data_IF_398124997699
#
_entry.id   IF_398124997699
#
_cell.length_a   1.000
_cell.length_b   1.000
_cell.length_c   1.000
_cell.angle_alpha   90.00
_cell.angle_beta   90.00
_cell.angle_gamma   90.00
#
_symmetry.space_group_name_H-M   'P 1'
#
loop_
_entity.id
_entity.type
_entity.pdbx_description
1 polymer ?
#
# COMPACT_ATOMS: atom_id res chain seq x y z
N UNK A 1 -4.29 -5.56 -25.00
CA UNK A 1 -4.01 -4.52 -24.19
C UNK A 1 -2.38 -4.73 -24.31
N UNK A 2 -1.11 -4.06 -24.10
CA UNK A 2 0.36 -4.42 -24.47
C UNK A 2 0.44 -4.36 -22.96
N UNK A 3 0.97 -5.15 -22.37
CA UNK A 3 1.28 -6.17 -20.78
C UNK A 3 2.89 -4.99 -20.97
N UNK A 4 2.76 -3.97 -20.25
CA UNK A 4 4.02 -3.03 -20.15
C UNK A 4 5.14 -4.06 -19.24
N UNK A 5 6.15 -4.46 -19.40
CA UNK A 5 7.45 -5.48 -19.11
C UNK A 5 8.36 -4.62 -18.35
N UNK A 6 8.78 -4.65 -17.18
CA UNK A 6 9.84 -4.27 -16.12
C UNK A 6 10.55 -5.58 -15.91
N UNK A 7 11.12 -5.69 -16.84
CA UNK A 7 12.23 -6.99 -16.16
C UNK A 7 11.07 -8.43 -16.14
N UNK A 8 11.11 -8.89 -14.99
CA UNK A 8 10.56 -10.04 -14.50
C UNK A 8 9.09 -9.20 -13.89
N UNK A 9 8.64 -8.27 -13.91
CA UNK A 9 7.48 -7.44 -13.52
C UNK A 9 6.57 -7.15 -14.57
N UNK A 10 5.32 -8.04 -14.71
CA UNK A 10 4.06 -7.76 -15.49
C UNK A 10 2.78 -6.79 -14.99
N UNK A 11 2.89 -5.50 -15.59
CA UNK A 11 1.43 -4.68 -15.62
C UNK A 11 0.45 -5.48 -15.57
N UNK A 12 -0.50 -5.72 -14.72
CA UNK A 12 -1.68 -6.11 -15.09
C UNK A 12 -2.86 -5.19 -15.22
N UNK A 13 -2.95 -4.00 -14.27
CA UNK A 13 -3.95 -3.27 -14.46
C UNK A 13 -3.27 -2.13 -13.07
N UNK A 14 -3.91 -1.14 -13.54
CA UNK A 14 -3.75 0.47 -13.11
C UNK A 14 -4.86 -0.06 -11.63
N UNK A 15 -4.15 1.13 -10.48
CA UNK A 15 -4.51 0.77 -8.89
C UNK A 15 -5.05 2.35 -8.61
N UNK A 16 -3.80 2.79 -8.79
CA UNK A 16 -4.50 4.46 -8.48
C UNK A 16 -3.51 5.27 -9.22
N UNK A 17 -3.99 6.33 -9.28
CA UNK A 17 -2.76 7.65 -9.81
C UNK A 17 -2.54 8.52 -8.90
N UNK A 18 -1.46 9.04 -8.18
CA UNK A 18 -1.26 10.28 -7.73
C UNK A 18 -0.41 11.20 -8.77
N UNK A 19 -0.07 12.64 -7.91
CA UNK A 19 -0.08 13.44 -8.14
C UNK A 19 1.94 13.21 -9.13
N UNK A 20 2.61 12.51 -8.73
CA UNK A 20 3.74 11.88 -9.46
C UNK A 20 3.82 10.95 -9.76
N UNK A 21 3.03 9.83 -9.75
CA UNK A 21 3.42 8.29 -9.77
C UNK A 21 1.72 7.68 -10.21
N UNK A 22 1.92 6.45 -10.70
CA UNK A 22 0.46 5.55 -10.66
C UNK A 22 1.06 4.11 -10.23
N UNK A 23 0.28 3.76 -9.39
CA UNK A 23 0.25 2.74 -9.02
C UNK A 23 -0.05 1.24 -9.60
N UNK A 24 0.18 0.39 -9.77
CA UNK A 24 -0.21 -0.63 -10.59
C UNK A 24 0.00 -2.15 -10.00
N UNK A 25 -1.20 -3.00 -9.93
CA UNK A 25 -1.00 -4.51 -9.56
C UNK A 25 -0.12 -5.31 -10.86
N UNK A 26 1.03 -6.12 -10.38
CA UNK A 26 2.12 -6.38 -10.94
C UNK A 26 1.76 -8.04 -10.53
N UNK A 27 2.52 -8.73 -11.07
CA UNK A 27 2.79 -10.21 -11.27
C UNK A 27 4.13 -10.03 -11.64
N UNK A 28 4.99 -10.73 -10.45
CA UNK A 28 6.36 -11.49 -11.36
C UNK A 28 6.05 -12.60 -12.58
N UNK A 29 6.81 -12.87 -13.47
CA UNK A 29 7.08 -13.70 -14.85
C UNK A 29 7.26 -15.22 -14.34
N UNK A 30 5.82 -16.27 -13.82
CA UNK A 30 6.45 -17.58 -13.70
C UNK A 30 5.70 -17.19 -12.04
N UNK A 31 5.04 -16.68 -11.63
CA UNK A 31 4.77 -16.39 -10.26
C UNK A 31 3.12 -16.29 -10.32
N UNK A 32 2.72 -16.50 -9.85
CA UNK A 32 1.22 -16.40 -9.05
C UNK A 32 0.74 -14.98 -8.25
N UNK A 33 1.92 -14.67 -7.25
CA UNK A 33 2.10 -13.38 -6.43
C UNK A 33 1.79 -12.49 -6.89
N UNK A 34 1.21 -11.44 -6.22
CA UNK A 34 0.60 -10.30 -6.97
C UNK A 34 1.33 -9.15 -5.79
N UNK A 35 1.85 -8.27 -6.50
CA UNK A 35 2.03 -6.62 -5.86
C UNK A 35 1.44 -5.93 -6.37
N UNK A 36 1.95 -4.71 -5.37
CA UNK A 36 1.78 -3.01 -6.19
C UNK A 36 2.73 -2.71 -6.03
N UNK A 37 3.01 -2.57 -7.53
CA UNK A 37 3.75 -1.23 -8.04
C UNK A 37 3.44 -0.08 -8.25
N UNK A 38 4.43 0.87 -7.38
CA UNK A 38 4.38 2.31 -7.53
C UNK A 38 5.82 2.57 -8.54
N UNK A 39 5.02 3.11 -9.53
CA UNK A 39 5.76 3.92 -10.85
C UNK A 39 5.82 5.39 -10.65
N UNK A 40 7.06 5.60 -10.34
CA UNK A 40 7.63 7.27 -10.35
C UNK A 40 8.17 7.99 -11.19
N UNK A 41 7.84 8.49 -12.35
CA UNK A 41 8.47 9.26 -13.26
C UNK A 41 9.72 10.41 -12.53
N UNK A 42 10.91 9.93 -13.26
CA UNK A 42 12.00 10.49 -13.07
C UNK A 42 11.94 12.05 -13.50
N UNK A 43 11.57 12.75 -14.38
CA UNK A 43 11.41 14.06 -14.50
C UNK A 43 11.17 14.34 -13.49
N UNK A 44 10.16 13.95 -12.36
CA UNK A 44 9.90 14.97 -10.94
C UNK A 44 11.15 14.93 -10.04
N UNK A 45 11.86 14.03 -10.40
CA UNK A 45 13.43 13.62 -9.69
C UNK A 45 14.08 14.86 -10.50
N UNK A 46 14.30 15.90 -11.33
CA UNK A 46 15.04 16.52 -12.18
C UNK A 46 15.39 17.60 -10.89
N UNK A 47 14.07 17.77 -10.11
CA UNK A 47 14.32 18.75 -9.12
C UNK A 47 15.25 18.03 -7.54
N UNK A 48 16.03 18.49 -7.41
CA UNK A 48 16.65 17.79 -6.35
C UNK A 48 16.31 17.81 -4.90
N UNK A 49 15.17 18.54 -4.16
CA UNK A 49 14.58 18.33 -3.04
C UNK A 49 13.45 17.01 -3.66
N UNK A 50 13.21 16.88 -4.48
CA UNK A 50 11.71 16.04 -4.94
C UNK A 50 12.74 14.52 -5.30
N UNK A 51 13.89 14.78 -5.72
CA UNK A 51 14.90 13.26 -5.74
C UNK A 51 15.44 12.96 -4.29
N UNK A 52 15.23 13.85 -3.33
CA UNK A 52 15.66 13.50 -2.14
C UNK A 52 14.56 12.97 -1.41
N UNK A 53 13.26 13.49 -1.74
CA UNK A 53 11.97 12.74 -0.97
C UNK A 53 12.00 10.94 -1.39
N UNK A 54 12.11 10.74 -2.90
CA UNK A 54 12.04 9.46 -3.14
C UNK A 54 13.47 8.44 -2.70
N UNK A 55 14.84 9.48 -2.34
CA UNK A 55 15.55 8.45 -2.25
C UNK A 55 15.55 8.19 -0.35
N UNK A 56 14.67 9.41 -0.17
CA UNK A 56 14.55 9.18 1.77
C UNK A 56 13.36 7.94 1.53
N UNK A 57 12.23 8.07 0.79
CA UNK A 57 11.72 6.98 1.14
C UNK A 57 11.69 5.42 0.98
N UNK A 58 12.63 5.70 -0.41
CA UNK A 58 13.15 3.90 -0.63
C UNK A 58 13.81 3.94 0.66
N UNK A 59 14.85 4.58 1.26
CA UNK A 59 15.93 4.32 2.19
C UNK A 59 14.54 3.68 3.37
N UNK A 60 13.87 4.25 3.95
CA UNK A 60 12.84 4.20 4.86
C UNK A 60 12.37 2.75 5.06
N UNK A 61 11.82 2.76 3.44
CA UNK A 61 10.71 1.72 3.09
C UNK A 61 11.39 0.15 3.38
N UNK A 62 13.42 0.34 2.82
CA UNK A 62 14.18 -0.82 2.94
C UNK A 62 14.54 -1.15 4.58
N UNK A 63 14.31 -0.12 5.38
CA UNK A 63 14.59 0.03 6.63
C UNK A 63 13.16 -0.49 7.77
N UNK A 64 12.24 -0.61 6.83
CA UNK A 64 11.34 -0.84 7.97
C UNK A 64 10.95 -2.37 7.39
N UNK A 65 10.51 -3.38 8.68
CA UNK A 65 9.52 -4.56 8.75
C UNK A 65 8.89 -5.04 10.11
N UNK A 66 7.67 -4.78 9.76
CA UNK A 66 6.77 -4.70 10.70
C UNK A 66 5.13 -4.97 10.36
N UNK A 67 4.31 -6.01 10.90
CA UNK A 67 2.90 -6.40 10.22
C UNK A 67 2.27 -5.43 9.63
N UNK A 68 2.21 -4.45 10.05
CA UNK A 68 0.55 -3.65 9.84
C UNK A 68 1.58 -2.38 9.00
N UNK A 69 2.75 -2.25 8.46
CA UNK A 69 3.33 -1.14 7.84
C UNK A 69 3.38 -2.22 6.21
N UNK A 70 2.97 -1.77 5.19
CA UNK A 70 3.58 -2.55 3.53
C UNK A 70 4.61 -2.63 3.16
N UNK A 71 4.76 -3.85 3.25
CA UNK A 71 6.60 -4.40 2.55
C UNK A 71 6.78 -3.84 1.33
N UNK A 72 7.67 -3.26 1.30
CA UNK A 72 9.06 -3.23 0.30
C UNK A 72 9.62 -4.34 0.11
N UNK A 73 9.34 -5.07 -1.43
CA UNK A 73 9.83 -6.53 -1.41
C UNK A 73 11.54 -5.99 -3.10
N UNK A 74 11.30 -4.45 -3.83
CA UNK A 74 12.34 -4.52 -4.55
C UNK A 74 12.34 -3.38 -4.70
N UNK A 75 13.37 -2.50 -5.13
CA UNK A 75 13.11 -1.75 -6.24
C UNK A 75 14.08 -2.01 -7.49
N UNK A 76 13.36 -1.25 -9.27
CA UNK A 76 13.36 -1.38 -9.99
C UNK A 76 13.54 -0.14 -10.41
N UNK A 77 14.61 0.39 -11.65
CA UNK A 77 14.92 1.33 -12.36
C UNK A 77 15.26 1.28 -13.68
N UNK A 78 14.28 2.15 -14.66
CA UNK A 78 14.88 2.49 -15.86
C UNK A 78 15.25 3.62 -16.20
N UNK A 79 16.07 4.23 -17.59
CA UNK A 79 16.04 5.35 -17.21
C UNK A 79 15.38 6.51 -17.05
N UNK A 80 13.72 6.22 -17.41
CA UNK A 80 12.75 6.56 -17.22
C UNK A 80 12.08 7.09 -16.31
N UNK A 81 12.29 5.80 -15.03
CA UNK A 81 11.02 5.36 -13.96
C UNK A 81 11.50 5.13 -13.01
N UNK A 82 11.14 5.06 -11.65
CA UNK A 82 11.59 4.12 -10.68
C UNK A 82 10.10 3.69 -10.39
N UNK A 83 10.32 2.07 -10.22
CA UNK A 83 9.47 1.04 -10.01
C UNK A 83 9.61 0.58 -8.34
N UNK A 84 8.57 0.64 -7.40
CA UNK A 84 8.93 -0.02 -6.11
C UNK A 84 7.88 -0.77 -5.72
N UNK A 85 8.26 -1.66 -5.80
CA UNK A 85 7.69 -2.94 -5.59
C UNK A 85 7.01 -3.38 -4.14
N UNK A 86 5.89 -3.58 -3.58
CA UNK A 86 5.34 -3.46 -2.40
C UNK A 86 4.22 -4.44 -2.17
N UNK A 87 4.05 -4.89 -1.30
CA UNK A 87 2.90 -5.88 -0.77
C UNK A 87 1.39 -5.12 -1.60
N UNK A 88 0.82 -6.19 -1.92
CA UNK A 88 -0.71 -5.96 -2.29
C UNK A 88 -1.69 -6.07 -1.28
N UNK A 89 -2.43 -5.00 -1.19
CA UNK A 89 -3.49 -5.20 -0.04
C UNK A 89 -4.96 -5.42 -0.65
N UNK A 90 -5.34 -6.27 -1.07
CA UNK A 90 -6.69 -6.79 -1.65
C UNK A 90 -7.73 -6.52 -1.81
N UNK A 91 -7.94 -5.52 0.03
CA UNK A 91 -9.02 -5.00 0.36
C UNK A 91 -9.52 -3.48 -0.20
N UNK A 92 -8.60 -2.81 -0.35
CA UNK A 92 -8.37 -1.64 -0.89
C UNK A 92 -8.00 -0.80 0.07
N UNK A 93 -8.37 0.85 0.41
CA UNK A 93 -8.35 1.92 0.97
C UNK A 93 -9.54 1.75 2.44
N UNK A 94 -9.41 1.92 3.49
CA UNK A 94 -10.28 1.91 4.71
C UNK A 94 -11.22 3.02 4.68
N UNK A 95 -11.15 4.41 3.67
CA UNK A 95 -11.89 5.43 3.41
C UNK A 95 -13.37 4.58 2.18
N UNK A 96 -12.67 4.11 1.03
CA UNK A 96 -13.37 3.40 0.71
C UNK A 96 -14.45 1.92 1.26
N UNK A 97 -13.56 1.49 1.82
CA UNK A 97 -14.26 0.51 2.72
C UNK A 97 -15.44 0.65 3.72
N UNK A 98 -15.05 2.37 4.39
CA UNK A 98 -15.70 2.51 5.66
C UNK A 98 -17.53 2.93 4.58
N UNK A 99 -17.33 3.53 3.44
CA UNK A 99 -18.38 3.80 2.95
C UNK A 99 -19.60 2.92 1.91
N UNK A 100 -18.36 1.90 1.85
CA UNK A 100 -18.79 0.51 1.09
C UNK A 100 -20.15 0.26 2.42
N UNK A 101 -19.48 -0.04 3.29
CA UNK A 101 -20.35 -0.69 4.80
C UNK A 101 -21.14 0.20 4.88
N UNK A 102 -20.86 1.72 4.84
CA UNK A 102 -22.21 2.62 5.35
C UNK A 102 -23.09 2.47 4.34
N UNK A 103 -22.83 2.45 2.88
CA UNK A 103 -23.87 2.02 1.91
C UNK A 103 -24.78 1.34 2.33
N UNK A 104 -24.08 -0.05 2.29
CA UNK A 104 -25.14 -1.21 2.58
C UNK A 104 -25.79 -1.62 3.62
N UNK A 105 -24.94 -1.21 4.90
CA UNK A 105 -26.13 -1.61 6.09
C UNK A 105 -26.26 -0.75 6.80
N UNK A 106 -26.15 1.07 6.50
CA UNK A 106 -26.87 2.37 6.79
C UNK A 106 -26.41 2.70 8.61
N UNK A 107 -25.01 1.98 8.77
CA UNK A 107 -24.69 1.90 9.96
C UNK A 107 -23.11 2.21 9.90
N UNK A 108 -22.16 2.49 11.14
CA UNK A 108 -21.05 3.07 11.37
C UNK A 108 -20.35 1.62 11.51
N UNK A 109 -19.25 1.28 10.88
CA UNK A 109 -18.21 0.53 11.64
C UNK A 109 -18.88 0.20 13.32
N UNK A 110 -18.79 -1.66 13.44
CA UNK A 110 -19.27 -1.94 15.23
C UNK A 110 -17.43 -1.52 15.43
N UNK A 111 -18.07 -1.07 16.92
CA UNK A 111 -16.56 -0.92 17.58
C UNK A 111 -15.72 -2.29 17.80
N UNK A 112 -16.16 -3.33 17.92
CA UNK A 112 -15.18 -3.85 17.69
C UNK A 112 -14.11 -4.41 16.50
N UNK A 113 -14.78 -3.66 15.54
CA UNK A 113 -13.34 -3.16 14.50
C UNK A 113 -12.77 -2.47 14.12
N UNK A 114 -13.45 -0.95 14.66
CA UNK A 114 -12.76 -0.33 14.99
C UNK A 114 -11.39 -0.21 16.01
N UNK A 115 -11.73 -1.03 17.03
CA UNK A 115 -10.67 -0.96 17.89
C UNK A 115 -9.77 -1.71 17.46
N UNK A 116 -10.01 -3.03 16.75
CA UNK A 116 -9.09 -4.08 16.02
C UNK A 116 -7.84 -2.91 14.90
N UNK A 117 -8.85 -1.92 14.05
CA UNK A 117 -8.19 -1.38 13.07
C UNK A 117 -7.02 -0.65 14.22
N UNK A 118 -7.15 0.75 14.72
CA UNK A 118 -7.05 1.05 15.67
C UNK A 118 -5.53 0.81 16.26
N UNK A 119 -5.63 -0.74 16.84
CA UNK A 119 -4.74 -1.50 17.66
C UNK A 119 -3.56 -1.44 16.60
N UNK A 120 -4.04 -1.71 15.36
CA UNK A 120 -2.98 -2.06 14.14
C UNK A 120 -1.94 -0.94 13.95
N UNK A 121 -3.03 0.25 13.69
CA UNK A 121 -2.39 1.84 13.40
C UNK A 121 -1.78 1.92 14.10
N UNK A 122 -2.08 1.89 15.80
CA UNK A 122 -1.20 3.00 17.10
C UNK A 122 0.17 1.78 16.83
N UNK A 123 -0.21 0.56 16.97
CA UNK A 123 1.25 -0.31 16.90
C UNK A 123 2.45 0.26 15.41
N UNK A 124 1.61 0.41 14.32
CA UNK A 124 2.53 0.54 13.19
C UNK A 124 3.19 2.28 13.81
N UNK A 125 2.70 2.82 14.14
CA UNK A 125 3.10 4.62 14.31
C UNK A 125 4.24 4.27 15.47
N UNK A 126 4.03 3.20 16.14
CA UNK A 126 4.81 2.75 18.07
C UNK A 126 5.82 2.79 17.58
N UNK A 127 6.10 1.87 15.85
CA UNK A 127 7.18 1.07 15.62
C UNK A 127 8.00 2.15 14.99
N UNK A 128 7.58 3.21 13.97
CA UNK A 128 7.58 4.08 13.40
C UNK A 128 8.94 5.24 14.37
N UNK A 129 7.90 5.61 15.05
CA UNK A 129 8.41 6.60 16.45
C UNK A 129 9.38 6.19 16.92
N UNK A 130 9.53 4.86 17.21
CA UNK A 130 10.80 4.44 17.66
C UNK A 130 12.10 3.93 16.76
N UNK A 131 11.92 4.40 15.69
CA UNK A 131 12.65 4.78 14.51
C UNK A 131 13.14 6.27 14.27
N UNK A 132 12.28 7.01 14.93
CA UNK A 132 12.57 8.08 14.50
C UNK A 132 11.73 8.82 13.50
N UNK A 133 10.88 8.16 13.34
CA UNK A 133 10.15 8.56 11.65
C UNK A 133 8.91 9.19 11.66
N UNK A 134 8.55 9.77 11.34
CA UNK A 134 7.32 10.66 11.48
C UNK A 134 6.55 9.98 10.00
N UNK A 135 5.40 9.68 10.28
CA UNK A 135 4.21 9.73 8.94
C UNK A 135 4.26 10.65 7.88
N UNK A 136 3.73 11.70 9.23
CA UNK A 136 2.85 12.73 8.07
C UNK A 136 1.71 12.91 7.37
N UNK A 137 1.06 11.58 7.00
CA UNK A 137 0.03 11.83 6.37
C UNK A 137 -1.01 10.73 6.80
N UNK A 138 -0.86 10.31 7.71
CA UNK A 138 -2.47 9.51 8.27
C UNK A 138 -3.51 9.94 7.79
N UNK A 139 -4.49 9.18 7.11
CA UNK A 139 -5.48 9.44 7.02
C UNK A 139 -6.03 7.96 6.66
N UNK A 140 -7.64 7.81 6.27
CA UNK A 140 -8.21 6.67 5.99
C UNK A 140 -7.84 6.17 4.35
N UNK A 141 -7.45 6.61 3.60
CA UNK A 141 -7.05 6.89 2.12
C UNK A 141 -5.70 6.28 2.06
N UNK A 142 -4.96 6.29 3.35
CA UNK A 142 -3.27 5.78 3.13
C UNK A 142 -3.33 4.50 4.26
N UNK A 143 -4.88 3.65 4.69
CA UNK A 143 -4.86 2.52 5.77
C UNK A 143 -5.00 1.95 4.77
N UNK A 144 -4.11 0.72 4.28
CA UNK A 144 -4.77 -0.21 2.97
C UNK A 144 -5.18 -1.45 4.06
N UNK A 145 -6.55 -2.38 3.47
CA UNK A 145 -6.96 -3.81 4.47
C UNK A 145 -6.41 -4.71 3.53
N UNK A 146 -5.24 -5.76 4.00
CA UNK A 146 -5.23 -7.05 3.67
C UNK A 146 -5.55 -7.82 4.44
N UNK A 147 -6.82 -8.36 2.98
CA UNK A 147 -7.56 -10.22 3.27
C UNK A 147 -6.96 -11.33 3.40
N UNK A 148 -5.78 -11.58 2.84
CA UNK A 148 -5.02 -12.40 2.57
C UNK A 148 -3.94 -13.35 4.13
N UNK A 149 -4.47 -12.51 5.18
CA UNK A 149 -3.77 -13.04 6.43
C UNK A 149 -4.94 -13.76 7.00
N UNK A 150 -4.33 -14.03 7.63
CA UNK A 150 -5.08 -14.95 8.45
C UNK A 150 -6.26 -14.43 9.24
N UNK A 151 -5.63 -13.19 9.89
CA UNK A 151 -6.78 -12.01 11.18
C UNK A 151 -7.09 -11.58 9.77
N UNK A 152 -6.73 -10.77 9.06
CA UNK A 152 -7.73 -10.33 7.79
C UNK A 152 -9.10 -11.05 7.27
N UNK A 153 -8.82 -12.72 7.07
CA UNK A 153 -10.07 -13.35 6.59
C UNK A 153 -10.97 -13.47 8.05
N UNK A 154 -10.79 -14.15 8.92
CA UNK A 154 -11.46 -13.89 10.51
C UNK A 154 -12.23 -12.24 10.81
N UNK A 155 -11.90 -11.48 10.10
CA UNK A 155 -12.92 -10.09 10.54
C UNK A 155 -13.79 -9.82 9.06
N UNK A 156 -13.05 -10.34 7.61
CA UNK A 156 -14.10 -10.39 6.49
C UNK A 156 -15.50 -11.09 6.68
N UNK A 157 -15.06 -11.90 7.50
CA UNK A 157 -15.96 -13.23 8.02
C UNK A 157 -17.13 -12.24 9.13
N UNK A 158 -16.50 -11.67 9.91
CA UNK A 158 -16.95 -10.92 10.92
C UNK A 158 -18.03 -9.66 10.23
N UNK A 159 -17.32 -9.44 9.58
CA UNK A 159 -18.02 -7.95 8.19
C UNK A 159 -19.48 -8.18 7.77
N UNK A 160 -19.05 -10.28 7.25
CA UNK A 160 -19.77 -10.22 6.39
C UNK A 160 -21.55 -11.23 7.20
N UNK A 161 -21.13 -11.46 8.51
CA UNK A 161 -22.19 -11.90 8.76
C UNK A 161 -22.93 -11.41 10.07
N UNK A 162 -22.86 -10.20 9.88
CA UNK A 162 -23.93 -8.64 10.66
C UNK A 162 -24.61 -8.33 9.90
#
# INVERSE_FOLDING_TARGET
MSVMLVDDLTLIKKLGKGVFCEVYLTSKQGSKERYATKKIDKKFASNPKAKKYIDNEITILKDIDHPNIVKLYDVKETSQFFYLVTEYCNGGDLSSSLEDYQDKYNKPFPEEIVQYLMKQIVSAIRYLHKKTILHRDIKLDNILINYDTEEGQRKNNLLKQK
#
